data_IF_208724843649
#
_entry.id   IF_208724843649
#
_cell.length_a   1.000
_cell.length_b   1.000
_cell.length_c   1.000
_cell.angle_alpha   90.00
_cell.angle_beta   90.00
_cell.angle_gamma   90.00
#
_symmetry.space_group_name_H-M   'P 1'
#
loop_
_entity.id
_entity.type
_entity.pdbx_description
1 polymer ?
#
# COMPACT_ATOMS: atom_id res chain seq x y z
N UNK A 1 -6.51 30.58 -26.13
CA UNK A 1 -6.06 29.16 -25.95
C UNK A 1 -5.65 28.93 -26.99
N UNK A 2 -6.56 28.33 -27.82
CA UNK A 2 -6.11 28.02 -29.27
C UNK A 2 -4.79 28.59 -29.91
N UNK A 3 -4.28 29.87 -30.80
CA UNK A 3 -3.82 30.04 -31.13
C UNK A 3 -2.27 30.27 -30.07
N UNK A 4 -2.35 30.42 -28.86
CA UNK A 4 -1.34 30.51 -27.90
C UNK A 4 -0.71 28.92 -28.21
N UNK A 5 -0.96 27.73 -27.88
CA UNK A 5 -0.91 26.64 -27.84
C UNK A 5 -0.30 25.96 -29.80
N UNK A 6 -1.37 26.08 -30.65
CA UNK A 6 -0.28 26.13 -31.97
C UNK A 6 0.78 27.13 -32.13
N UNK A 7 0.77 28.34 -31.68
CA UNK A 7 2.45 29.05 -32.01
C UNK A 7 3.48 28.29 -30.81
N UNK A 8 2.86 27.46 -29.24
CA UNK A 8 3.88 27.01 -28.31
C UNK A 8 4.70 25.75 -29.42
N UNK A 9 3.31 24.94 -30.09
CA UNK A 9 3.87 23.77 -30.91
C UNK A 9 4.51 23.96 -31.92
N UNK A 10 4.03 24.95 -32.78
CA UNK A 10 4.98 25.62 -33.97
C UNK A 10 6.52 25.96 -33.83
N UNK A 11 7.09 26.68 -32.49
CA UNK A 11 8.00 27.08 -31.97
C UNK A 11 8.95 26.02 -31.44
N UNK A 12 8.28 24.79 -30.88
CA UNK A 12 9.26 23.93 -30.25
C UNK A 12 9.33 23.14 -31.40
N UNK A 13 8.57 22.84 -32.30
CA UNK A 13 8.49 22.38 -33.77
C UNK A 13 10.13 23.13 -34.73
N UNK A 14 9.93 23.90 -34.44
CA UNK A 14 11.43 25.10 -35.52
C UNK A 14 12.46 24.82 -34.41
N UNK A 15 12.61 25.03 -33.31
CA UNK A 15 13.67 24.17 -32.73
C UNK A 15 14.35 23.11 -32.86
N UNK A 16 13.21 22.23 -32.65
CA UNK A 16 13.67 20.51 -33.24
C UNK A 16 14.26 20.67 -34.59
N UNK A 17 13.87 21.32 -35.37
CA UNK A 17 13.70 20.99 -37.25
C UNK A 17 15.47 21.74 -37.28
N UNK A 18 15.99 22.56 -36.79
CA UNK A 18 17.11 23.70 -36.65
C UNK A 18 17.96 22.73 -35.62
N UNK A 19 17.78 21.43 -35.24
CA UNK A 19 19.11 20.82 -34.50
C UNK A 19 19.28 21.57 -33.74
N UNK A 20 18.75 22.44 -33.00
CA UNK A 20 18.95 23.55 -31.60
C UNK A 20 18.61 22.85 -30.04
N UNK A 21 17.70 21.59 -30.53
CA UNK A 21 17.55 20.81 -29.69
C UNK A 21 17.85 19.35 -29.53
N UNK A 22 19.47 19.32 -29.48
CA UNK A 22 20.15 18.18 -29.53
C UNK A 22 19.21 16.68 -28.80
N UNK A 23 17.92 16.33 -29.53
CA UNK A 23 17.15 15.52 -28.31
C UNK A 23 17.97 13.89 -29.08
N UNK A 24 18.13 13.41 -28.03
CA UNK A 24 18.53 11.60 -27.87
C UNK A 24 17.18 10.90 -27.92
N UNK A 25 16.68 10.04 -28.86
CA UNK A 25 15.59 9.36 -29.03
C UNK A 25 15.80 8.15 -27.77
N UNK A 26 17.14 7.95 -26.79
CA UNK A 26 16.96 6.96 -26.37
C UNK A 26 16.53 7.50 -24.89
N UNK A 27 17.09 8.55 -24.91
CA UNK A 27 16.97 9.20 -23.16
C UNK A 27 15.12 9.91 -23.37
N UNK A 28 14.69 9.95 -24.40
CA UNK A 28 13.40 10.02 -24.46
C UNK A 28 12.47 9.29 -24.48
N UNK A 29 12.92 8.00 -24.76
CA UNK A 29 12.45 6.04 -24.58
C UNK A 29 12.38 5.95 -23.35
N UNK A 30 13.64 6.36 -22.79
CA UNK A 30 13.95 5.95 -21.07
C UNK A 30 12.64 6.69 -19.92
N UNK A 31 12.56 7.90 -20.62
CA UNK A 31 11.51 8.88 -19.80
C UNK A 31 10.24 8.19 -19.93
N UNK A 32 9.73 7.87 -21.19
CA UNK A 32 8.23 7.15 -20.93
C UNK A 32 8.26 5.62 -20.68
N UNK A 33 9.73 4.75 -20.67
CA UNK A 33 9.06 3.93 -19.96
C UNK A 33 9.56 4.11 -18.47
N UNK A 34 10.40 5.52 -17.90
CA UNK A 34 10.21 5.64 -16.44
C UNK A 34 8.87 5.88 -15.95
N UNK A 35 8.51 6.59 -16.72
CA UNK A 35 7.31 7.17 -16.14
C UNK A 35 5.88 6.15 -16.27
N UNK A 36 6.12 5.19 -17.36
CA UNK A 36 4.82 4.01 -17.39
C UNK A 36 5.62 2.97 -16.36
N UNK A 37 6.70 3.04 -15.39
CA UNK A 37 7.03 1.74 -14.44
C UNK A 37 6.64 2.72 -13.04
N UNK A 38 6.31 3.85 -12.78
CA UNK A 38 5.64 4.83 -12.12
C UNK A 38 4.39 4.38 -12.29
N UNK A 39 3.68 4.88 -13.09
CA UNK A 39 1.92 4.61 -13.23
C UNK A 39 1.58 2.95 -12.69
N UNK A 40 2.43 2.10 -13.44
CA UNK A 40 2.57 0.48 -12.89
C UNK A 40 2.51 0.09 -11.58
N UNK A 41 3.65 1.15 -11.05
CA UNK A 41 3.56 0.88 -9.32
C UNK A 41 2.51 1.28 -8.68
N UNK A 42 1.62 2.41 -9.26
CA UNK A 42 0.22 2.91 -8.72
C UNK A 42 -0.84 2.11 -8.96
N UNK A 43 -0.63 0.73 -9.96
CA UNK A 43 -2.00 0.13 -9.77
C UNK A 43 -1.34 -1.49 -9.73
N UNK A 44 -0.35 -1.92 -9.36
CA UNK A 44 0.63 -3.19 -8.93
C UNK A 44 1.83 -2.64 -7.53
N UNK A 45 1.04 -2.45 -6.74
CA UNK A 45 2.25 -1.73 -5.63
C UNK A 45 3.24 -3.31 -5.28
N UNK A 46 4.50 -2.97 -6.13
CA UNK A 46 5.14 -3.95 -6.26
C UNK A 46 6.84 -4.03 -5.15
N UNK A 47 6.22 -3.60 -4.12
CA UNK A 47 7.11 -3.24 -3.09
C UNK A 47 8.60 -1.88 -3.33
N UNK A 48 7.69 -1.25 -4.29
CA UNK A 48 8.91 0.03 -4.35
C UNK A 48 9.82 -0.13 -5.89
N UNK A 49 10.16 -1.51 -6.06
CA UNK A 49 11.14 -1.86 -6.82
C UNK A 49 10.44 -1.52 -8.50
N UNK A 50 9.39 -1.39 -9.15
CA UNK A 50 8.93 -0.88 -10.37
C UNK A 50 9.13 0.17 -10.08
N UNK A 51 8.48 1.24 -9.05
CA UNK A 51 8.78 2.82 -8.60
C UNK A 51 10.16 3.32 -8.97
N UNK A 52 11.12 2.25 -8.33
CA UNK A 52 12.70 2.41 -7.63
C UNK A 52 13.06 2.85 -9.58
N UNK A 53 13.05 1.70 -10.31
CA UNK A 53 13.54 1.84 -11.69
C UNK A 53 12.68 2.72 -12.80
N UNK A 54 11.56 3.17 -12.23
CA UNK A 54 10.75 4.46 -12.94
C UNK A 54 12.12 5.60 -12.81
N UNK A 55 11.61 5.91 -11.52
CA UNK A 55 12.66 6.98 -11.12
C UNK A 55 13.86 7.19 -11.72
N UNK A 56 14.70 6.16 -11.53
CA UNK A 56 15.62 6.14 -11.74
C UNK A 56 15.90 6.27 -13.66
N UNK A 57 15.25 5.17 -14.00
CA UNK A 57 15.27 5.20 -15.48
C UNK A 57 14.80 6.92 -16.27
N UNK A 58 13.53 7.21 -15.48
CA UNK A 58 13.10 9.00 -15.78
C UNK A 58 14.46 10.01 -15.61
N UNK A 59 15.21 9.64 -14.40
CA UNK A 59 16.34 10.88 -14.35
C UNK A 59 17.02 10.41 -15.04
N UNK A 60 17.83 9.27 -15.40
CA UNK A 60 18.95 8.69 -16.74
C UNK A 60 18.23 9.23 -18.08
N UNK A 61 17.25 8.97 -18.31
CA UNK A 61 16.58 9.45 -19.76
C UNK A 61 16.59 11.40 -19.57
N UNK A 62 16.16 11.55 -18.74
CA UNK A 62 16.30 13.39 -18.81
C UNK A 62 17.86 13.67 -19.25
N UNK A 63 18.59 13.07 -18.33
CA UNK A 63 19.90 12.99 -18.49
C UNK A 63 20.53 12.99 -19.90
N UNK A 64 20.10 11.97 -20.67
CA UNK A 64 20.62 11.39 -21.44
C UNK A 64 19.98 12.04 -22.98
N UNK A 65 18.53 12.58 -22.67
CA UNK A 65 17.97 13.63 -23.53
C UNK A 65 18.48 14.84 -24.42
N UNK A 66 19.17 15.59 -23.47
CA UNK A 66 20.44 16.63 -23.75
C UNK A 66 22.22 16.40 -24.21
N UNK A 67 21.76 14.75 -24.48
CA UNK A 67 23.31 14.43 -25.14
C UNK A 67 23.75 15.04 -26.55
N UNK A 68 24.52 16.24 -26.26
CA UNK A 68 25.17 17.29 -27.21
C UNK A 68 26.60 16.63 -27.84
N UNK A 69 26.61 16.38 -29.08
CA UNK A 69 27.84 15.40 -29.74
C UNK A 69 28.80 17.02 -29.96
N UNK A 70 28.70 18.21 -29.19
CA UNK A 70 30.08 18.98 -29.01
C UNK A 70 30.90 18.30 -28.06
N UNK A 71 30.61 17.77 -26.92
CA UNK A 71 31.23 18.17 -25.51
C UNK A 71 31.57 19.30 -24.57
N UNK A 72 30.74 19.85 -25.12
CA UNK A 72 30.21 21.87 -24.18
C UNK A 72 29.70 21.21 -22.97
N UNK A 73 28.83 19.82 -22.78
CA UNK A 73 27.58 19.34 -21.75
C UNK A 73 27.91 18.01 -21.40
N UNK A 74 29.28 17.94 -20.79
CA UNK A 74 29.72 17.21 -20.11
C UNK A 74 28.88 16.70 -18.86
N UNK A 75 27.73 15.30 -18.85
CA UNK A 75 27.23 15.87 -17.15
C UNK A 75 28.25 14.77 -16.52
N UNK A 76 28.52 15.36 -15.50
CA UNK A 76 29.44 15.07 -14.40
C UNK A 76 29.00 13.70 -14.17
N UNK A 77 29.81 12.85 -14.22
CA UNK A 77 30.11 11.41 -13.79
C UNK A 77 29.57 11.19 -11.60
N UNK A 78 29.62 12.43 -11.58
CA UNK A 78 29.81 12.89 -9.76
C UNK A 78 27.90 12.56 -9.58
N UNK A 79 27.52 13.50 -10.40
CA UNK A 79 26.06 13.83 -10.49
C UNK A 79 25.13 12.30 -10.30
N UNK A 80 25.45 11.69 -11.84
CA UNK A 80 24.99 10.20 -11.43
C UNK A 80 24.64 9.22 -10.80
N UNK A 81 26.00 9.18 -10.13
CA UNK A 81 26.58 8.74 -8.97
C UNK A 81 25.42 9.33 -7.98
N UNK A 82 25.38 10.66 -7.42
CA UNK A 82 25.23 11.05 -6.43
C UNK A 82 23.32 10.81 -6.66
N UNK A 83 22.82 11.14 -7.68
CA UNK A 83 21.41 10.65 -7.80
C UNK A 83 20.83 9.02 -7.30
N UNK A 84 21.91 8.59 -8.36
CA UNK A 84 21.95 6.81 -7.95
C UNK A 84 22.08 6.25 -6.50
N UNK A 85 22.78 7.22 -5.37
CA UNK A 85 22.93 7.34 -4.26
C UNK A 85 21.17 7.54 -3.41
N UNK A 86 21.36 8.88 -4.01
CA UNK A 86 19.70 9.23 -3.48
C UNK A 86 18.81 8.39 -3.58
N UNK A 87 18.95 8.37 -5.05
CA UNK A 87 17.82 7.45 -4.79
C UNK A 87 17.56 5.78 -4.06
N UNK A 88 18.84 5.39 -3.70
CA UNK A 88 19.43 4.08 -3.20
C UNK A 88 18.66 4.46 -1.79
N UNK A 89 18.70 5.37 -1.41
CA UNK A 89 18.90 5.40 -0.18
C UNK A 89 17.25 6.34 0.40
N UNK A 90 16.52 6.73 -0.84
CA UNK A 90 15.40 6.60 -0.70
C UNK A 90 14.43 5.69 -0.23
N UNK A 91 14.84 4.73 -1.28
CA UNK A 91 14.27 3.46 -1.35
C UNK A 91 14.36 2.04 -0.39
N UNK A 92 15.78 1.96 0.20
CA UNK A 92 15.70 1.48 1.70
C UNK A 92 14.97 2.25 2.66
N UNK A 93 14.88 3.36 2.47
CA UNK A 93 14.16 4.16 3.49
C UNK A 93 12.63 3.62 3.88
N UNK A 94 12.15 3.73 2.76
CA UNK A 94 10.78 3.56 1.98
C UNK A 94 10.61 1.80 2.08
N UNK A 95 11.12 1.02 1.62
CA UNK A 95 11.30 -0.45 1.94
C UNK A 95 11.24 -0.84 3.38
N UNK A 96 12.11 -0.14 4.69
CA UNK A 96 12.22 -0.37 5.62
C UNK A 96 11.03 -0.06 6.37
N UNK A 97 10.11 1.26 5.94
CA UNK A 97 9.25 1.77 6.54
C UNK A 97 7.86 0.95 6.58
N UNK A 98 8.04 0.44 4.53
CA UNK A 98 6.78 -0.42 4.34
C UNK A 98 6.55 -1.92 5.28
N UNK A 99 8.40 -2.51 5.73
CA UNK A 99 8.41 -3.84 5.63
C UNK A 99 7.58 -3.05 7.71
N UNK A 100 8.40 -2.31 8.32
CA UNK A 100 7.96 -2.06 9.61
C UNK A 100 6.10 -1.66 9.72
N UNK A 101 5.99 -1.20 8.83
CA UNK A 101 3.90 -0.65 8.58
C UNK A 101 3.06 -2.08 8.44
N UNK A 102 3.39 -3.46 7.55
CA UNK A 102 3.09 -4.76 7.42
C UNK A 102 3.69 -5.49 8.70
N UNK A 103 4.05 -5.35 9.44
CA UNK A 103 4.10 -5.57 11.23
C UNK A 103 3.39 -4.83 11.64
N UNK A 104 2.73 -4.21 11.53
CA UNK A 104 1.19 -4.01 12.88
C UNK A 104 0.37 -5.22 12.33
N UNK A 105 0.21 -6.11 13.46
CA UNK A 105 -0.65 -7.08 13.58
C UNK A 105 -2.30 -6.57 12.69
N UNK A 106 -2.80 -6.68 12.09
CA UNK A 106 -3.85 -5.91 11.16
C UNK A 106 -4.96 -5.97 12.09
N UNK A 107 -5.35 -4.57 13.00
CA UNK A 107 -5.85 -3.69 13.85
C UNK A 107 -7.19 -3.47 12.96
N UNK A 108 -8.32 -4.77 12.36
CA UNK A 108 -9.49 -4.75 11.82
C UNK A 108 -9.82 -5.73 12.80
N UNK A 109 -10.85 -5.39 13.40
CA UNK A 109 -11.97 -5.39 14.40
C UNK A 109 -11.65 -6.82 14.88
N UNK A 110 -11.67 -7.89 14.13
CA UNK A 110 -11.31 -9.22 14.73
C UNK A 110 -10.46 -9.92 15.30
N UNK A 111 -9.25 -9.55 16.10
CA UNK A 111 -8.33 -9.56 16.88
C UNK A 111 -8.64 -8.83 18.55
N UNK A 112 -9.43 -7.63 18.54
CA UNK A 112 -9.53 -7.08 19.11
C UNK A 112 -10.92 -8.09 20.07
N UNK A 113 -11.93 -8.31 19.53
CA UNK A 113 -12.80 -9.37 19.87
C UNK A 113 -12.70 -10.49 20.37
N UNK A 114 -11.38 -11.31 20.68
CA UNK A 114 -10.75 -12.10 20.97
C UNK A 114 -10.59 -12.28 22.43
N UNK A 115 -11.13 -12.61 23.58
CA UNK A 115 -10.87 -12.39 25.08
C UNK A 115 -11.69 -11.22 25.26
N UNK A 116 -12.65 -10.65 24.60
CA UNK A 116 -13.71 -9.29 25.19
C UNK A 116 -15.08 -10.06 25.41
N UNK A 117 -15.79 -9.43 26.36
CA UNK A 117 -16.93 -10.07 27.01
C UNK A 117 -18.34 -10.21 26.34
N UNK A 118 -18.84 -10.52 26.03
CA UNK A 118 -20.23 -10.08 25.20
C UNK A 118 -21.34 -10.94 26.56
N UNK A 119 -22.50 -10.13 26.38
CA UNK A 119 -23.64 -10.76 27.33
C UNK A 119 -25.08 -11.70 26.30
N UNK A 120 -25.07 -12.73 26.85
CA UNK A 120 -26.45 -13.90 25.96
C UNK A 120 -27.61 -13.04 26.16
N UNK A 121 -27.96 -12.80 25.08
CA UNK A 121 -29.24 -12.75 24.48
C UNK A 121 -30.31 -13.65 24.90
N UNK A 122 -30.21 -14.75 24.45
CA UNK A 122 -31.14 -15.75 24.20
C UNK A 122 -30.32 -16.77 24.54
N UNK A 123 -31.18 -17.43 25.56
CA UNK A 123 -30.29 -18.96 26.10
C UNK A 123 -30.20 -19.83 24.96
N UNK A 124 -28.94 -20.76 25.31
CA UNK A 124 -28.18 -21.45 24.47
C UNK A 124 -27.95 -22.31 24.30
N UNK A 125 -28.31 -23.70 24.28
CA UNK A 125 -28.37 -24.63 24.57
C UNK A 125 -27.31 -25.10 24.49
N UNK A 126 -26.51 -26.29 24.81
CA UNK A 126 -25.25 -26.77 24.20
C UNK A 126 -25.17 -27.27 22.96
N UNK A 127 -24.20 -26.85 22.31
CA UNK A 127 -23.64 -27.31 21.18
C UNK A 127 -24.84 -26.68 19.81
N UNK A 128 -25.48 -25.72 20.57
CA UNK A 128 -26.44 -24.66 19.65
C UNK A 128 -25.62 -23.23 19.07
N UNK A 129 -26.63 -22.31 18.51
CA UNK A 129 -26.00 -21.21 17.96
C UNK A 129 -27.22 -20.36 18.56
N UNK A 130 -27.24 -19.11 19.05
CA UNK A 130 -27.79 -18.59 19.26
C UNK A 130 -27.25 -16.76 19.44
N UNK A 131 -27.71 -15.80 19.68
CA UNK A 131 -27.44 -14.01 19.78
C UNK A 131 -26.25 -13.73 20.81
N UNK A 132 -25.56 -12.78 20.90
CA UNK A 132 -25.03 -11.89 21.91
C UNK A 132 -24.67 -10.88 21.86
N UNK A 133 -24.85 -9.90 22.89
CA UNK A 133 -24.72 -8.68 22.31
C UNK A 133 -23.64 -8.54 22.61
N UNK A 134 -22.22 -7.60 21.69
CA UNK A 134 -21.35 -7.27 22.26
C UNK A 134 -21.07 -5.77 21.76
N UNK A 135 -20.54 -4.49 22.69
CA UNK A 135 -20.39 -3.44 22.42
C UNK A 135 -21.61 -3.14 21.89
N UNK A 136 -22.99 -3.06 22.10
CA UNK A 136 -24.03 -2.66 21.29
C UNK A 136 -24.32 -3.29 20.51
N UNK A 137 -23.80 -3.89 19.72
CA UNK A 137 -24.11 -5.25 18.62
C UNK A 137 -24.57 -6.46 18.89
N UNK A 138 -25.72 -6.87 17.96
CA UNK A 138 -25.85 -8.42 18.28
C UNK A 138 -25.20 -9.13 17.48
N UNK A 139 -24.45 -9.99 17.82
CA UNK A 139 -24.00 -10.95 16.87
C UNK A 139 -24.10 -12.59 17.33
N UNK A 140 -23.74 -13.36 16.48
CA UNK A 140 -24.18 -14.68 16.28
C UNK A 140 -23.01 -15.60 16.85
N UNK A 141 -23.95 -16.33 18.03
CA UNK A 141 -22.23 -17.02 18.95
C UNK A 141 -23.05 -18.81 18.64
N UNK A 142 -21.64 -19.55 18.49
CA UNK A 142 -22.32 -20.68 19.20
C UNK A 142 -21.27 -21.44 20.04
N UNK A 143 -22.20 -21.74 20.70
CA UNK A 143 -21.79 -22.70 22.14
C UNK A 143 -20.87 -23.63 22.51
N UNK A 144 -19.52 -23.67 22.38
CA UNK A 144 -19.05 -24.54 22.46
C UNK A 144 -18.40 -25.65 23.50
N UNK A 145 -19.34 -25.13 24.47
CA UNK A 145 -19.78 -26.15 25.57
C UNK A 145 -20.63 -27.15 25.69
N UNK A 146 -20.79 -27.97 26.60
CA UNK A 146 -21.97 -29.25 27.22
C UNK A 146 -22.87 -28.10 28.07
N UNK A 147 -22.74 -27.11 28.52
CA UNK A 147 -23.59 -26.60 29.52
C UNK A 147 -23.98 -25.30 28.70
N UNK A 148 -25.63 -25.15 29.22
CA UNK A 148 -26.94 -24.58 28.45
C UNK A 148 -26.13 -22.90 28.97
N UNK A 149 -26.10 -22.19 27.99
CA UNK A 149 -25.78 -20.41 29.05
C UNK A 149 -27.09 -20.20 28.75
N UNK A 150 -27.40 -19.00 30.04
CA UNK A 150 -28.45 -18.44 30.16
C UNK A 150 -28.49 -17.01 29.38
N UNK A 151 -29.93 -16.42 29.15
CA UNK A 151 -29.88 -15.60 28.87
C UNK A 151 -29.76 -14.57 29.65
N UNK A 152 -28.94 -13.18 29.65
CA UNK A 152 -28.09 -12.60 30.57
C UNK A 152 -26.64 -12.91 31.24
N UNK A 153 -26.37 -14.10 30.69
CA UNK A 153 -24.53 -14.31 31.17
C UNK A 153 -23.95 -13.73 30.74
N UNK A 154 -22.57 -13.47 31.08
CA UNK A 154 -21.77 -12.81 30.44
C UNK A 154 -20.56 -14.16 30.07
N UNK A 155 -20.48 -14.14 28.50
CA UNK A 155 -19.46 -15.13 27.86
C UNK A 155 -18.00 -14.21 27.73
N UNK A 156 -16.91 -15.10 27.24
CA UNK A 156 -16.07 -14.18 26.28
C UNK A 156 -15.58 -15.10 25.52
N UNK A 157 -15.25 -14.55 24.49
CA UNK A 157 -14.94 -14.86 22.90
C UNK A 157 -13.88 -15.72 22.72
N UNK A 158 -14.16 -16.66 22.43
CA UNK A 158 -12.76 -17.61 22.34
C UNK A 158 -12.09 -17.27 20.90
N UNK A 159 -13.11 -17.75 20.03
CA UNK A 159 -12.82 -17.72 18.63
C UNK A 159 -13.64 -17.06 17.83
N UNK A 160 -13.24 -16.33 16.75
CA UNK A 160 -14.18 -16.21 15.30
C UNK A 160 -13.72 -16.58 13.94
N UNK A 161 -15.26 -17.42 13.46
CA UNK A 161 -15.24 -18.08 12.20
C UNK A 161 -16.67 -17.36 11.52
N UNK A 162 -15.96 -15.93 10.52
CA UNK A 162 -16.65 -15.25 9.68
C UNK A 162 -17.46 -14.64 10.57
N UNK A 163 -19.01 -14.85 10.39
CA UNK A 163 -19.91 -13.69 11.69
C UNK A 163 -20.14 -14.77 12.60
N UNK A 164 -19.80 -15.73 13.38
CA UNK A 164 -19.83 -16.08 13.76
C UNK A 164 -18.65 -16.48 15.02
N UNK A 165 -19.16 -15.95 16.36
CA UNK A 165 -18.60 -15.99 17.55
C UNK A 165 -18.35 -17.75 17.78
N UNK A 166 -17.44 -18.34 18.53
CA UNK A 166 -17.39 -19.39 19.70
C UNK A 166 -17.52 -18.32 21.17
N UNK A 167 -18.44 -18.95 22.05
CA UNK A 167 -18.14 -18.03 23.34
C UNK A 167 -18.17 -19.03 24.75
N UNK A 168 -17.48 -19.40 25.25
CA UNK A 168 -17.02 -20.05 26.32
C UNK A 168 -18.09 -18.94 27.41
N UNK A 169 -18.32 -19.81 29.08
CA UNK A 169 -18.74 -18.89 30.32
C UNK A 169 -16.80 -18.46 30.51
N UNK A 170 -17.06 -17.62 31.42
CA UNK A 170 -16.44 -16.91 32.19
C UNK A 170 -15.78 -17.69 33.27
N UNK A 171 -14.72 -18.35 32.87
CA UNK A 171 -13.93 -19.17 33.75
C UNK A 171 -13.74 -17.81 35.40
N UNK A 172 -14.81 -18.28 36.57
CA UNK A 172 -15.11 -17.48 37.74
C UNK A 172 -13.62 -18.57 38.27
N UNK A 173 -12.20 -18.03 38.35
CA UNK A 173 -11.52 -19.13 39.01
C UNK A 173 -11.50 -18.04 40.16
N UNK A 174 -12.68 -18.66 41.24
CA UNK A 174 -12.11 -18.38 42.25
C UNK A 174 -11.21 -18.77 43.09
N UNK A 175 -10.30 -17.36 43.57
CA UNK A 175 -9.36 -17.47 44.46
C UNK A 175 -9.88 -16.73 45.62
#
# INVERSE_FOLDING_TARGET
LIPGVLGGICLVLALFAFQVLPVNYAGLALIILGFGFMIAEAFVPSFGILGLGGVVAFITGSVILWDDQSGAFDVPLVLIIGFALASAVVFVGLGTLAWRSNRHPPVSGDAALLGTTATVLDTIPAHSTGWVRLHGESWRARNAQEQTLTAGETVRIRAREGLLLTVAPEDTHAA
#
